data_IF_668751247568
#
_entry.id   IF_668751247568
#
_cell.length_a   1.000
_cell.length_b   1.000
_cell.length_c   1.000
_cell.angle_alpha   90.00
_cell.angle_beta   90.00
_cell.angle_gamma   90.00
#
_symmetry.space_group_name_H-M   'P 1'
#
loop_
_entity.id
_entity.type
_entity.pdbx_description
1 polymer ?
#
# COMPACT_ATOMS: atom_id res chain seq x y z
N UNK A 1 20.56 6.99 -4.10
CA UNK A 1 21.16 6.01 -5.47
C UNK A 1 20.74 4.40 -5.08
N UNK A 2 21.10 3.40 -5.86
CA UNK A 2 20.21 2.50 -5.53
C UNK A 2 21.14 1.49 -4.75
N UNK A 3 22.01 1.98 -4.33
CA UNK A 3 22.88 1.25 -2.85
C UNK A 3 21.85 1.65 -1.29
N UNK A 4 21.26 2.85 -1.74
CA UNK A 4 20.79 3.68 -0.49
C UNK A 4 19.32 2.82 -0.83
N UNK A 5 18.44 3.14 -1.77
CA UNK A 5 17.46 1.90 -2.14
C UNK A 5 17.80 0.61 -1.48
N UNK A 6 18.61 -0.29 -1.59
CA UNK A 6 18.69 -1.38 -1.73
C UNK A 6 18.74 -1.57 -0.26
N UNK A 7 19.54 -0.73 0.49
CA UNK A 7 19.78 -0.51 2.04
C UNK A 7 18.50 -0.15 2.91
N UNK A 8 17.83 0.80 2.18
CA UNK A 8 16.34 0.91 2.72
C UNK A 8 15.19 -0.26 3.15
N UNK A 9 15.15 -0.92 1.74
CA UNK A 9 14.39 -2.21 2.24
C UNK A 9 15.04 -3.29 2.51
N UNK A 10 16.14 -3.47 2.76
CA UNK A 10 17.19 -4.93 3.71
C UNK A 10 16.31 -4.50 5.06
N UNK A 11 16.58 -2.86 5.21
CA UNK A 11 16.30 -3.06 7.01
C UNK A 11 14.51 -2.34 6.98
N UNK A 12 13.99 -2.09 6.34
CA UNK A 12 12.42 -2.89 5.73
C UNK A 12 11.84 -4.31 6.28
N UNK A 13 12.57 -4.76 5.71
CA UNK A 13 12.67 -6.30 5.28
C UNK A 13 13.06 -6.98 6.92
N UNK A 14 14.22 -6.82 7.43
CA UNK A 14 14.67 -7.51 8.27
C UNK A 14 13.63 -6.63 9.66
N UNK A 15 12.72 -5.74 9.82
CA UNK A 15 11.99 -5.09 10.55
C UNK A 15 10.55 -6.12 10.23
N UNK A 16 10.21 -6.32 9.14
CA UNK A 16 9.05 -6.77 8.68
C UNK A 16 9.05 -8.29 8.75
N UNK A 17 10.58 -9.11 9.00
CA UNK A 17 10.30 -10.43 8.91
C UNK A 17 10.66 -10.65 11.05
N UNK A 18 11.22 -9.58 11.40
CA UNK A 18 11.14 -9.68 12.69
C UNK A 18 9.76 -9.35 13.22
N UNK A 19 8.85 -8.70 13.13
CA UNK A 19 7.43 -8.49 13.08
C UNK A 19 6.53 -10.07 12.73
N UNK A 20 6.69 -10.67 11.95
CA UNK A 20 6.01 -11.65 11.65
C UNK A 20 6.58 -12.52 12.88
N UNK A 21 7.94 -12.82 13.42
CA UNK A 21 8.36 -13.96 14.29
C UNK A 21 7.99 -13.40 15.82
N UNK A 22 7.33 -11.84 15.51
CA UNK A 22 7.28 -11.89 17.47
C UNK A 22 5.45 -11.82 17.15
N UNK A 23 5.02 -11.55 16.15
CA UNK A 23 3.57 -12.47 16.26
C UNK A 23 3.54 -13.73 16.51
N UNK A 24 3.98 -14.46 15.85
CA UNK A 24 4.20 -16.09 15.92
C UNK A 24 4.47 -16.80 17.05
N UNK A 25 5.57 -16.17 17.84
CA UNK A 25 6.11 -15.86 19.45
C UNK A 25 5.09 -15.92 20.45
N UNK A 26 4.31 -14.69 20.11
CA UNK A 26 2.80 -14.30 21.03
C UNK A 26 1.72 -15.24 20.70
N UNK A 27 1.90 -16.22 19.77
CA UNK A 27 0.58 -16.90 19.29
C UNK A 27 -0.66 -15.76 18.40
N UNK A 28 -0.53 -14.59 18.09
CA UNK A 28 -1.23 -13.70 17.32
C UNK A 28 -0.87 -14.11 15.74
N UNK A 29 -2.32 -14.00 15.09
CA UNK A 29 -1.86 -14.03 13.46
C UNK A 29 -1.51 -12.52 12.85
N UNK A 30 -0.73 -13.15 11.81
CA UNK A 30 -0.24 -11.93 11.09
C UNK A 30 -0.46 -11.99 9.74
N UNK A 31 -1.24 -10.59 8.81
CA UNK A 31 -1.27 -10.53 7.50
C UNK A 31 -1.04 -9.12 7.24
N UNK A 32 -0.26 -8.72 6.06
CA UNK A 32 0.14 -7.48 5.13
C UNK A 32 -0.75 -6.79 4.08
N UNK A 33 -1.41 -6.35 4.31
CA UNK A 33 -2.33 -5.85 3.14
C UNK A 33 -1.27 -4.71 2.09
N UNK A 34 -1.58 -5.00 0.78
CA UNK A 34 -1.28 -3.80 -0.42
C UNK A 34 -2.75 -3.43 -0.67
N UNK A 35 -2.65 -2.62 -1.57
CA UNK A 35 -3.79 -2.00 -2.25
C UNK A 35 -4.15 -2.56 -3.53
N UNK A 36 -3.28 -2.92 -4.36
CA UNK A 36 -2.61 -3.43 -5.63
C UNK A 36 -1.15 -4.08 -6.18
N UNK A 37 -1.45 -5.56 -5.70
CA UNK A 37 -0.34 -6.47 -5.79
C UNK A 37 0.36 -6.31 -6.69
N UNK A 38 -0.15 -6.04 -8.04
CA UNK A 38 0.47 -6.68 -9.12
C UNK A 38 2.04 -5.07 -8.87
N UNK A 39 1.43 -4.02 -8.86
CA UNK A 39 1.85 -2.81 -8.58
C UNK A 39 3.32 -3.32 -7.09
N UNK A 40 2.93 -3.55 -6.39
CA UNK A 40 3.59 -3.85 -5.26
C UNK A 40 4.62 -5.10 -5.54
N UNK A 41 4.35 -6.07 -6.12
CA UNK A 41 5.22 -7.10 -6.23
C UNK A 41 6.12 -6.76 -7.19
N UNK A 42 5.63 -6.00 -8.13
CA UNK A 42 7.05 -5.55 -8.98
C UNK A 42 7.77 -4.41 -8.56
N UNK A 43 7.37 -3.51 -7.47
CA UNK A 43 8.22 -3.12 -6.92
C UNK A 43 9.33 -3.40 -5.83
N UNK A 44 8.59 -4.45 -5.03
CA UNK A 44 9.69 -5.66 -4.36
C UNK A 44 10.16 -6.35 -4.96
N UNK A 45 10.10 -6.80 -5.94
CA UNK A 45 11.50 -7.02 -7.05
C UNK A 45 11.75 -6.26 -7.55
N UNK A 46 11.48 -4.72 -7.81
CA UNK A 46 12.72 -3.88 -8.30
C UNK A 46 13.84 -3.71 -7.03
N UNK A 47 13.16 -3.93 -6.03
CA UNK A 47 14.36 -3.15 -5.23
C UNK A 47 15.33 -4.74 -4.03
N UNK A 48 14.97 -5.67 -4.36
CA UNK A 48 15.63 -6.63 -4.05
C UNK A 48 17.12 -6.66 -5.48
N UNK A 49 16.51 -6.66 -6.52
CA UNK A 49 16.80 -6.66 -7.71
C UNK A 49 18.22 -5.61 -8.18
N UNK A 50 18.03 -4.61 -7.17
CA UNK A 50 18.93 -3.11 -8.00
C UNK A 50 20.44 -3.44 -7.19
N UNK A 51 20.40 -3.95 -6.04
CA UNK A 51 21.62 -4.11 -5.35
C UNK A 51 21.74 -5.48 -4.87
N UNK A 52 21.53 -6.60 -4.78
CA UNK A 52 21.56 -7.98 -4.34
C UNK A 52 22.26 -8.38 -3.30
N UNK A 53 23.41 -8.40 -3.64
CA UNK A 53 24.68 -8.09 -2.52
C UNK A 53 24.15 -7.80 -1.31
N UNK A 54 23.05 -6.20 -0.72
CA UNK A 54 22.28 -5.81 0.32
C UNK A 54 21.20 -6.49 0.91
N UNK A 55 20.34 -6.91 -0.34
CA UNK A 55 19.07 -7.33 0.23
C UNK A 55 18.71 -8.65 0.40
N UNK A 56 17.76 -8.69 1.10
CA UNK A 56 17.32 -10.42 1.07
C UNK A 56 17.29 -10.98 -0.60
N UNK A 57 17.37 -12.38 -0.19
CA UNK A 57 17.17 -13.01 -1.52
C UNK A 57 15.86 -13.39 -2.13
N UNK A 58 15.91 -13.21 -3.34
CA UNK A 58 14.16 -12.60 -4.19
C UNK A 58 13.48 -13.83 -3.76
N UNK A 59 14.30 -15.17 -3.71
CA UNK A 59 12.98 -16.07 -3.00
C UNK A 59 12.79 -16.27 -1.44
N UNK A 60 13.35 -15.38 -0.93
CA UNK A 60 12.50 -15.16 0.46
C UNK A 60 11.21 -14.23 0.31
N UNK A 61 11.67 -13.16 -0.30
CA UNK A 61 10.68 -12.38 -1.20
C UNK A 61 9.44 -12.72 -1.35
N UNK A 62 9.17 -13.55 -2.65
CA UNK A 62 8.34 -14.30 -3.09
C UNK A 62 7.79 -15.03 -2.71
N UNK A 63 8.39 -15.92 -1.83
CA UNK A 63 8.02 -17.05 -0.96
C UNK A 63 7.05 -16.26 -0.08
N UNK A 64 6.76 -14.92 0.87
CA UNK A 64 5.62 -14.35 1.41
C UNK A 64 5.03 -13.54 0.46
N UNK A 65 5.66 -13.16 -0.78
CA UNK A 65 4.41 -12.43 -1.81
C UNK A 65 3.46 -13.81 -2.37
N UNK A 66 4.01 -14.76 -2.08
CA UNK A 66 2.86 -15.98 -2.71
C UNK A 66 1.73 -16.75 -1.64
N UNK A 67 2.34 -16.33 -0.08
CA UNK A 67 1.58 -16.79 1.08
C UNK A 67 0.17 -16.34 1.18
N UNK A 68 -1.02 -16.90 1.72
CA UNK A 68 -2.11 -16.44 2.01
C UNK A 68 -2.06 -14.95 3.36
N UNK A 69 -0.97 -15.27 3.81
CA UNK A 69 0.11 -13.24 4.40
C UNK A 69 -0.08 -12.24 3.93
N UNK A 70 0.12 -12.43 2.55
CA UNK A 70 -0.05 -10.96 1.66
C UNK A 70 -1.28 -10.77 1.02
N UNK A 71 -2.01 -9.98 1.21
CA UNK A 71 -3.38 -9.57 0.72
C UNK A 71 -3.44 -8.32 -0.05
N UNK A 72 -4.12 -8.68 -1.31
CA UNK A 72 -4.54 -8.03 -2.04
C UNK A 72 -5.91 -7.33 -1.80
N UNK A 73 -5.88 -6.36 -1.41
CA UNK A 73 -7.25 -5.17 -0.71
C UNK A 73 -8.18 -5.20 -2.43
N UNK A 74 -7.50 -4.39 -3.07
CA UNK A 74 -7.79 -4.30 -4.53
C UNK A 74 -8.63 -5.48 -4.87
N UNK A 75 -8.60 -6.89 -5.24
CA UNK A 75 -8.57 -7.77 -5.54
C UNK A 75 -9.96 -8.36 -4.49
N UNK A 76 -10.10 -8.05 -3.09
CA UNK A 76 -10.91 -8.27 -2.28
C UNK A 76 -11.91 -7.35 -2.66
N UNK A 77 -11.67 -5.63 -2.56
CA UNK A 77 -12.43 -4.62 -2.94
C UNK A 77 -13.54 -5.27 -4.06
N UNK A 78 -12.97 -5.68 -5.32
CA UNK A 78 -13.62 -5.96 -6.63
C UNK A 78 -14.71 -7.29 -6.15
N UNK A 79 -14.46 -7.93 -4.88
CA UNK A 79 -15.48 -9.52 -5.05
C UNK A 79 -16.47 -8.77 -4.23
N UNK A 80 -16.55 -7.59 -3.31
CA UNK A 80 -17.55 -7.48 -2.35
C UNK A 80 -18.18 -5.89 -2.93
N UNK A 81 -17.28 -4.74 -3.40
CA UNK A 81 -17.52 -3.73 -3.78
C UNK A 81 -18.34 -3.08 -4.87
N UNK A 82 -19.39 -2.71 -5.59
CA UNK A 82 -19.92 -2.17 -6.70
C UNK A 82 -19.93 -0.68 -6.95
N UNK A 83 -18.84 -0.54 -8.21
CA UNK A 83 -18.89 1.32 -8.28
C UNK A 83 -19.26 1.82 -9.49
N UNK A 84 -19.80 2.59 -9.77
CA UNK A 84 -20.35 3.39 -11.26
C UNK A 84 -18.90 3.32 -11.78
N UNK A 85 -18.13 4.09 -11.32
CA UNK A 85 -16.85 4.61 -11.61
C UNK A 85 -15.47 3.43 -11.46
N UNK A 86 -13.96 3.76 -11.32
CA UNK A 86 -13.17 2.46 -11.40
C UNK A 86 -13.51 2.42 -9.50
N UNK A 87 -12.93 1.49 -9.33
CA UNK A 87 -12.54 0.67 -8.06
C UNK A 87 -10.94 0.76 -7.77
N UNK A 88 -10.26 2.47 -7.30
CA UNK A 88 -9.31 2.87 -7.08
C UNK A 88 -9.17 3.33 -5.57
N UNK A 89 -8.02 3.49 -4.67
CA UNK A 89 -7.78 3.37 -3.63
C UNK A 89 -8.51 4.93 -3.34
N UNK A 90 -8.28 6.04 -3.99
CA UNK A 90 -8.54 7.34 -4.00
C UNK A 90 -9.90 7.46 -4.04
N UNK A 91 -10.97 6.50 -5.07
CA UNK A 91 -12.22 6.48 -4.76
C UNK A 91 -13.15 5.92 -3.16
N UNK A 92 -12.41 4.50 -3.39
CA UNK A 92 -13.07 3.84 -2.22
C UNK A 92 -12.60 4.82 -0.29
N UNK A 93 -11.29 5.22 -0.87
CA UNK A 93 -11.01 4.84 0.68
C UNK A 93 -11.87 6.43 1.37
N UNK A 94 -12.86 7.50 0.90
CA UNK A 94 -13.30 8.45 0.83
C UNK A 94 -14.48 7.63 1.49
N UNK A 95 -15.22 6.16 1.09
CA UNK A 95 -16.90 6.26 1.73
C UNK A 95 -16.21 5.28 3.18
N UNK A 96 -14.89 5.11 3.10
CA UNK A 96 -14.60 4.23 4.42
C UNK A 96 -14.23 5.38 5.33
N UNK A 97 -14.53 6.69 5.28
CA UNK A 97 -14.23 8.11 5.92
C UNK A 97 -12.94 8.73 5.66
N UNK A 98 -12.28 8.21 5.04
CA UNK A 98 -10.43 8.48 4.90
C UNK A 98 -10.77 9.70 4.22
N UNK A 99 -9.58 10.86 4.49
CA UNK A 99 -9.65 12.10 3.28
C UNK A 99 -8.09 11.88 3.79
N UNK A 100 -7.20 12.41 2.57
CA UNK A 100 -6.06 12.89 2.32
C UNK A 100 -5.27 13.72 3.11
N UNK A 101 -4.18 14.27 3.75
CA UNK A 101 -3.51 15.62 4.12
C UNK A 101 -3.71 16.51 2.68
N UNK A 102 -3.44 16.19 1.65
CA UNK A 102 -3.25 16.44 0.32
C UNK A 102 -4.42 16.84 -0.10
N UNK A 103 -4.21 18.10 -0.80
CA UNK A 103 -5.90 18.62 -1.48
C UNK A 103 -5.66 17.49 -3.14
N UNK A 104 -4.74 17.75 -2.95
CA UNK A 104 -4.55 16.96 -4.62
C UNK A 104 -4.01 15.75 -4.98
N UNK A 105 -3.78 14.91 -4.18
CA UNK A 105 -3.01 13.47 -4.18
C UNK A 105 -3.06 12.78 -5.09
N UNK A 106 -2.74 13.19 -6.34
CA UNK A 106 -2.50 12.60 -7.95
C UNK A 106 -1.53 11.73 -7.69
N UNK A 107 -1.13 10.72 -8.61
CA UNK A 107 -0.14 10.08 -9.14
C UNK A 107 1.16 10.67 -9.65
N UNK A 108 0.27 11.84 -10.18
CA UNK A 108 1.28 12.55 -11.11
C UNK A 108 1.78 13.68 -10.30
N UNK A 109 1.08 14.26 -9.19
CA UNK A 109 1.63 15.60 -8.38
C UNK A 109 2.84 14.11 -7.63
N UNK A 110 2.72 13.47 -7.14
CA UNK A 110 3.64 12.34 -6.73
C UNK A 110 5.13 12.32 -7.34
N UNK A 111 5.12 12.01 -8.78
CA UNK A 111 6.16 11.79 -9.62
C UNK A 111 6.89 13.45 -9.48
N UNK A 112 6.15 14.25 -9.49
CA UNK A 112 6.87 15.80 -10.11
C UNK A 112 7.28 15.92 -8.30
N UNK A 113 7.05 15.57 -6.84
CA UNK A 113 7.44 15.63 -5.92
C UNK A 113 8.79 14.67 -5.97
N UNK A 114 8.65 13.38 -6.40
CA UNK A 114 9.69 12.90 -6.25
C UNK A 114 10.99 13.53 -7.13
N UNK A 115 11.07 14.11 -8.07
CA UNK A 115 12.26 15.07 -8.91
C UNK A 115 12.71 15.96 -8.21
N UNK A 116 11.45 16.53 -8.10
CA UNK A 116 11.83 17.75 -6.89
C UNK A 116 12.75 17.18 -5.53
N UNK A 117 12.19 16.16 -4.68
CA UNK A 117 12.94 16.37 -4.04
C UNK A 117 14.32 15.36 -3.84
N UNK A 118 14.71 15.03 -5.13
CA UNK A 118 15.97 14.00 -5.65
C UNK A 118 17.00 15.34 -6.39
N UNK A 119 16.06 16.43 -6.66
CA UNK A 119 17.51 17.29 -7.71
C UNK A 119 18.04 17.88 -6.73
N UNK A 120 17.49 18.55 -5.64
CA UNK A 120 18.79 19.06 -4.94
C UNK A 120 18.46 18.55 -3.40
N UNK A 121 18.98 20.17 -2.37
CA UNK A 121 19.21 19.43 -1.11
C UNK A 121 18.67 21.49 -0.28
N UNK A 122 17.92 22.06 -1.07
CA UNK A 122 17.22 23.26 -0.96
C UNK A 122 15.59 22.90 0.01
N UNK A 123 15.24 23.98 0.64
CA UNK A 123 13.99 24.19 1.38
C UNK A 123 12.61 23.37 0.45
N UNK A 124 12.49 23.82 -1.18
CA UNK A 124 12.12 22.98 -1.52
C UNK A 124 12.03 21.19 -2.02
N UNK A 125 13.29 21.00 -1.98
CA UNK A 125 13.36 19.72 -2.16
C UNK A 125 12.85 18.86 -0.64
N UNK A 126 13.31 19.67 0.29
CA UNK A 126 12.98 19.36 1.99
C UNK A 126 11.42 19.54 2.08
N UNK A 127 10.97 20.80 1.61
CA UNK A 127 9.32 20.37 1.42
C UNK A 127 8.69 19.47 0.81
N UNK A 128 9.21 18.83 -0.71
CA UNK A 128 9.07 17.54 -1.51
C UNK A 128 9.16 16.28 -1.10
N UNK A 129 10.10 16.36 0.01
CA UNK A 129 10.63 15.04 0.89
C UNK A 129 8.86 14.62 1.72
N UNK A 130 9.21 15.66 2.84
CA UNK A 130 8.21 16.06 3.66
C UNK A 130 6.77 15.38 2.80
N UNK A 131 6.48 16.32 2.12
CA UNK A 131 5.18 15.71 1.29
C UNK A 131 4.83 14.52 0.39
N UNK A 132 5.77 13.91 0.15
CA UNK A 132 5.88 12.45 -0.50
C UNK A 132 6.25 10.97 1.12
N UNK A 133 6.31 11.55 1.76
CA UNK A 133 6.39 10.55 3.25
C UNK A 133 5.01 10.68 3.40
N UNK A 134 4.29 12.12 3.72
CA UNK A 134 2.95 12.35 4.14
C UNK A 134 1.75 11.79 3.13
N UNK A 135 2.16 11.75 1.77
CA UNK A 135 1.40 10.96 0.87
C UNK A 135 1.07 9.29 0.72
N UNK A 136 2.69 8.98 1.11
CA UNK A 136 3.19 7.18 1.58
C UNK A 136 2.50 6.59 2.47
N UNK A 137 2.20 7.65 3.55
CA UNK A 137 1.73 7.36 4.95
C UNK A 137 0.63 7.84 4.85
N UNK A 138 -0.23 8.22 4.25
CA UNK A 138 -1.70 8.23 3.84
C UNK A 138 -2.25 7.32 2.94
N UNK A 139 -1.82 6.70 2.26
CA UNK A 139 -1.68 5.58 0.81
C UNK A 139 -1.89 4.00 1.84
N UNK A 140 -1.16 4.03 3.14
CA UNK A 140 -0.87 3.17 3.97
C UNK A 140 -2.12 3.01 4.95
N UNK A 141 -2.60 4.15 5.53
CA UNK A 141 -3.99 4.69 6.73
C UNK A 141 -4.99 4.44 5.75
N UNK A 142 -4.92 4.88 4.63
CA UNK A 142 -6.46 4.85 3.45
C UNK A 142 -6.56 3.36 3.16
N UNK A 143 -5.50 2.55 2.92
CA UNK A 143 -5.64 1.25 2.61
C UNK A 143 -6.10 0.37 3.88
N UNK A 144 -5.47 0.69 5.08
CA UNK A 144 -6.20 0.27 6.73
C UNK A 144 -7.39 0.61 6.62
N UNK A 145 -8.35 2.09 6.38
CA UNK A 145 -9.31 2.39 6.83
C UNK A 145 -10.42 1.51 5.68
N UNK A 146 -9.97 1.56 4.34
CA UNK A 146 -10.43 0.49 3.59
C UNK A 146 -10.93 -1.02 4.12
N UNK A 147 -9.65 -1.60 4.28
CA UNK A 147 -9.37 -2.95 5.07
C UNK A 147 -10.59 -2.74 6.13
N UNK A 148 -10.78 -1.80 6.88
CA UNK A 148 -11.43 -1.54 8.47
C UNK A 148 -13.02 -2.04 8.09
N UNK A 149 -13.17 -0.99 6.97
CA UNK A 149 -14.21 -0.83 6.45
C UNK A 149 -14.92 -2.15 5.41
N UNK A 150 -14.62 -2.47 5.09
CA UNK A 150 -14.98 -4.05 4.38
C UNK A 150 -15.27 -4.95 5.37
N UNK A 151 -14.47 -4.80 6.18
CA UNK A 151 -14.79 -6.10 7.56
C UNK A 151 -16.24 -5.56 8.22
N UNK A 152 -16.63 -4.81 8.28
CA UNK A 152 -17.46 -3.74 9.61
C UNK A 152 -18.85 -3.47 8.91
N UNK A 153 -18.74 -1.76 8.56
CA UNK A 153 -19.59 -1.05 7.76
C UNK A 153 -20.27 -1.46 6.68
N UNK A 154 -19.35 -1.88 5.59
CA UNK A 154 -19.61 -2.16 4.45
C UNK A 154 -20.72 -3.44 4.45
N UNK A 155 -20.82 -3.98 5.07
CA UNK A 155 -21.46 -5.66 5.28
C UNK A 155 -23.23 -5.34 5.70
N UNK A 156 -23.41 -4.19 6.19
CA UNK A 156 -24.61 -3.34 6.57
C UNK A 156 -25.54 -2.62 4.90
N UNK A 157 -24.07 -2.75 4.00
CA UNK A 157 -24.88 -2.10 2.85
C UNK A 157 -25.69 -2.78 2.28
N UNK A 158 -27.04 -2.21 1.09
CA UNK A 158 -27.52 -3.44 0.53
C UNK A 158 -26.94 -4.29 -0.83
N UNK A 159 -27.11 -5.63 -0.33
CA UNK A 159 -26.71 -6.70 -1.72
C UNK A 159 -27.22 -6.14 -3.22
N UNK A 160 -26.43 -6.33 -3.69
CA UNK A 160 -27.01 -6.15 -5.43
C UNK A 160 -28.28 -6.79 -5.51
N UNK A 161 -28.30 -7.80 -4.93
CA UNK A 161 -29.52 -8.95 -5.00
C UNK A 161 -31.02 -8.45 -4.54
N UNK A 162 -30.74 -7.88 -3.32
CA UNK A 162 -31.67 -6.66 -2.62
C UNK A 162 -32.10 -5.56 -3.03
N UNK A 163 -30.79 -4.82 -4.27
CA UNK A 163 -31.59 -3.63 -4.82
C UNK A 163 -32.58 -3.96 -5.96
N UNK A 164 -33.80 -3.12 -5.57
CA UNK A 164 -35.39 -3.60 -7.23
C UNK A 164 -34.49 -2.96 -8.33
N UNK A 165 -34.65 -3.76 -9.36
CA UNK A 165 -34.34 -4.05 -10.75
C UNK A 165 -34.70 -2.12 -10.94
N UNK A 166 -33.56 -1.60 -11.69
CA UNK A 166 -33.41 -0.08 -12.53
C UNK A 166 -35.18 -0.08 -13.40
N UNK A 167 -35.75 1.07 -12.91
CA UNK A 167 -36.73 1.75 -13.64
C UNK A 167 -36.41 2.19 -14.90
#
# INVERSE_FOLDING_TARGET
TSEAESRIFAEFWTWFSGLQRDCENKGLTFAAYCFYEQAENGAMRRAVTLTPAITPPWNEVSNFLTSPKWVDLHNTAKECIQTEGPLGLKVLAPYAGFHWRDEAPGGEASMVWYETATASDDETALASRQRILEYNEDDCHATRYLRDWINTEAKLLPSRDEMPAAQ
#
